data_IF_740202578075
#
_entry.id   IF_740202578075
#
_cell.length_a   1.000
_cell.length_b   1.000
_cell.length_c   1.000
_cell.angle_alpha   90.00
_cell.angle_beta   90.00
_cell.angle_gamma   90.00
#
_symmetry.space_group_name_H-M   'P 1'
#
loop_
_entity.id
_entity.type
_entity.pdbx_description
1 polymer ?
#
# COMPACT_ATOMS: atom_id res chain seq x y z
N UNK A 1 -2.54 5.84 22.14
CA UNK A 1 -2.83 6.80 22.29
C UNK A 1 -3.78 7.62 22.86
N UNK A 2 -3.73 8.36 23.49
CA UNK A 2 -4.92 9.03 24.09
C UNK A 2 -6.21 10.17 23.53
N UNK A 3 -7.22 9.17 22.97
CA UNK A 3 -7.98 9.80 22.27
C UNK A 3 -8.60 10.83 22.74
N UNK A 4 -8.89 10.99 23.46
CA UNK A 4 -9.66 12.26 24.85
C UNK A 4 -8.39 13.63 24.53
N UNK A 5 -7.22 13.41 24.44
CA UNK A 5 -6.53 14.43 24.05
C UNK A 5 -6.69 15.12 22.58
N UNK A 6 -6.47 13.97 21.87
CA UNK A 6 -6.41 14.44 20.29
C UNK A 6 -8.11 15.36 20.10
N UNK A 7 -9.01 14.98 20.30
CA UNK A 7 -10.10 15.34 20.64
C UNK A 7 -10.19 16.66 20.75
N UNK A 8 -9.64 16.80 22.06
CA UNK A 8 -9.53 18.49 22.57
C UNK A 8 -8.37 19.21 21.81
N UNK A 9 -7.46 18.80 21.23
CA UNK A 9 -6.52 19.09 20.03
C UNK A 9 -7.03 20.07 18.72
N UNK A 10 -8.03 18.76 18.22
CA UNK A 10 -9.00 19.26 17.29
C UNK A 10 -10.37 20.30 17.44
N UNK A 11 -11.22 20.11 18.44
CA UNK A 11 -11.59 21.04 19.10
C UNK A 11 -11.28 22.14 19.05
N UNK A 12 -9.94 22.45 19.41
CA UNK A 12 -9.01 23.77 19.81
C UNK A 12 -8.93 24.20 18.58
N UNK A 13 -8.53 23.40 17.55
CA UNK A 13 -7.71 23.50 16.44
C UNK A 13 -9.33 24.13 15.46
N UNK A 14 -10.36 23.43 15.67
CA UNK A 14 -12.03 23.97 14.74
C UNK A 14 -12.03 25.13 15.55
N UNK A 15 -12.01 25.25 16.79
CA UNK A 15 -13.00 26.64 17.22
C UNK A 15 -11.69 28.03 17.01
N UNK A 16 -10.52 27.76 17.27
CA UNK A 16 -9.63 29.00 16.80
C UNK A 16 -9.37 29.34 15.51
N UNK A 17 -9.37 28.64 14.55
CA UNK A 17 -9.91 28.19 12.78
C UNK A 17 -8.98 29.91 12.51
N UNK A 18 -7.57 29.66 13.04
CA UNK A 18 -6.30 31.06 12.54
C UNK A 18 -6.34 31.00 11.29
N UNK A 19 -5.84 30.22 10.18
CA UNK A 19 -5.32 29.52 8.99
C UNK A 19 -6.45 28.70 8.48
N UNK A 20 -6.54 28.90 6.83
CA UNK A 20 -7.10 27.50 6.25
C UNK A 20 -6.39 26.28 6.57
N UNK A 21 -5.22 25.93 6.70
CA UNK A 21 -4.76 25.20 6.70
C UNK A 21 -4.82 24.12 7.79
N UNK A 22 -5.97 25.31 9.30
CA UNK A 22 -6.63 24.47 10.33
C UNK A 22 -7.46 23.39 9.79
N UNK A 23 -8.35 23.72 8.94
CA UNK A 23 -9.54 22.82 8.74
C UNK A 23 -8.59 21.57 7.82
N UNK A 24 -7.99 21.62 6.81
CA UNK A 24 -7.36 20.49 6.58
C UNK A 24 -6.55 19.65 7.67
N UNK A 25 -5.39 20.08 8.45
CA UNK A 25 -5.06 19.43 9.56
C UNK A 25 -6.10 19.00 10.22
N UNK A 26 -7.37 19.32 10.63
CA UNK A 26 -8.52 18.51 11.44
C UNK A 26 -9.08 17.58 10.45
N UNK A 27 -8.95 17.57 9.09
CA UNK A 27 -9.98 16.77 8.34
C UNK A 27 -8.89 15.52 8.30
N UNK A 28 -7.23 15.66 8.25
CA UNK A 28 -6.34 14.38 8.12
C UNK A 28 -5.95 13.72 9.00
N UNK A 29 -6.46 14.67 10.40
CA UNK A 29 -6.53 13.36 11.50
C UNK A 29 -7.11 12.56 11.31
N UNK A 30 -8.89 12.96 11.50
CA UNK A 30 -9.96 12.44 11.01
C UNK A 30 -9.78 10.97 10.53
N UNK A 31 -9.16 11.30 9.17
CA UNK A 31 -9.06 10.28 8.22
C UNK A 31 -8.10 9.27 8.87
N UNK A 32 -6.86 9.71 9.44
CA UNK A 32 -5.92 8.96 10.01
C UNK A 32 -6.76 8.34 11.01
N UNK A 33 -7.66 8.95 11.71
CA UNK A 33 -8.00 7.97 13.11
C UNK A 33 -9.39 7.17 12.31
N UNK A 34 -9.80 6.81 11.27
CA UNK A 34 -10.53 6.12 10.64
C UNK A 34 -9.91 4.78 10.24
N UNK A 35 -8.44 4.91 9.57
CA UNK A 35 -7.41 4.20 9.36
C UNK A 35 -7.37 3.62 10.83
N UNK A 36 -7.23 4.23 11.72
CA UNK A 36 -6.52 3.06 13.23
C UNK A 36 -7.64 2.74 13.38
N UNK A 37 -8.59 2.94 13.66
CA UNK A 37 -9.75 2.09 13.89
C UNK A 37 -10.16 0.94 13.08
N UNK A 38 -10.30 0.86 11.96
CA UNK A 38 -9.96 -0.29 11.08
C UNK A 38 -9.03 -1.03 11.44
N UNK A 39 -7.33 -0.67 11.78
CA UNK A 39 -6.30 -1.64 11.74
C UNK A 39 -6.84 -2.49 13.19
N UNK A 40 -7.15 -1.65 14.05
CA UNK A 40 -7.77 -2.07 15.53
C UNK A 40 -8.83 -3.11 15.18
N UNK A 41 -9.90 -2.91 14.11
CA UNK A 41 -11.07 -3.89 14.45
C UNK A 41 -10.66 -5.27 13.63
N UNK A 42 -9.54 -4.49 12.53
CA UNK A 42 -9.24 -6.07 11.85
C UNK A 42 -8.19 -6.94 12.52
N UNK A 43 -7.41 -6.40 13.57
CA UNK A 43 -6.31 -6.85 14.51
C UNK A 43 -7.21 -7.81 15.48
N UNK A 44 -7.65 -8.62 14.91
CA UNK A 44 -8.71 -9.63 15.96
C UNK A 44 -7.80 -11.04 16.17
N UNK A 45 -8.20 -11.54 17.40
CA UNK A 45 -7.57 -12.77 17.45
C UNK A 45 -8.10 -14.06 16.76
N UNK A 46 -8.02 -14.44 15.51
CA UNK A 46 -8.56 -15.57 15.38
C UNK A 46 -9.08 -16.99 16.12
N UNK A 47 -8.07 -17.11 17.16
CA UNK A 47 -8.95 -17.51 18.33
C UNK A 47 -10.63 -17.63 19.11
N UNK A 48 -10.44 -15.98 18.83
CA UNK A 48 -11.66 -15.48 19.70
C UNK A 48 -12.83 -15.47 18.58
N UNK A 49 -14.35 -15.77 18.93
CA UNK A 49 -15.45 -15.51 17.97
C UNK A 49 -15.46 -13.79 17.77
N UNK A 50 -15.91 -13.55 16.54
CA UNK A 50 -15.67 -12.57 15.90
C UNK A 50 -17.31 -12.09 16.54
N UNK A 51 -17.07 -10.94 17.15
CA UNK A 51 -18.87 -9.95 17.49
C UNK A 51 -19.33 -9.45 16.07
N UNK A 52 -18.72 -9.64 14.94
CA UNK A 52 -19.56 -9.20 14.12
C UNK A 52 -19.31 -10.17 12.24
N UNK A 53 -20.20 -10.71 11.34
CA UNK A 53 -19.33 -11.09 10.27
C UNK A 53 -18.62 -10.03 9.55
N UNK A 54 -17.23 -10.34 9.12
CA UNK A 54 -16.50 -9.66 8.13
C UNK A 54 -17.00 -8.73 7.29
N UNK A 55 -18.12 -9.38 6.18
CA UNK A 55 -18.37 -8.33 5.45
C UNK A 55 -19.23 -6.99 5.93
N UNK A 56 -20.15 -7.31 7.02
CA UNK A 56 -21.29 -6.47 7.69
C UNK A 56 -19.85 -5.57 8.64
N UNK A 57 -18.92 -5.75 9.42
CA UNK A 57 -18.15 -4.40 9.69
C UNK A 57 -17.20 -4.28 8.65
N UNK A 58 -17.19 -4.85 7.43
CA UNK A 58 -16.52 -3.55 5.82
C UNK A 58 -17.49 -2.81 5.88
N UNK A 59 -18.50 -3.45 5.69
CA UNK A 59 -19.67 -2.48 4.86
C UNK A 59 -20.03 -1.09 6.30
N UNK A 60 -20.06 -1.21 7.60
CA UNK A 60 -20.22 -0.51 8.22
C UNK A 60 -18.29 0.53 8.41
N UNK A 61 -17.24 0.03 8.16
CA UNK A 61 -16.54 0.92 7.61
C UNK A 61 -16.35 2.03 6.35
N UNK A 62 -16.87 1.39 5.67
CA UNK A 62 -17.18 2.14 4.55
C UNK A 62 -18.44 3.03 3.85
N UNK A 63 -19.90 2.99 4.93
CA UNK A 63 -20.61 3.49 4.97
C UNK A 63 -19.61 4.62 6.21
N UNK A 64 -19.00 4.91 6.85
CA UNK A 64 -18.28 5.59 7.93
C UNK A 64 -16.88 6.46 6.87
N UNK A 65 -16.50 5.75 6.18
CA UNK A 65 -15.74 6.05 5.21
C UNK A 65 -16.20 7.40 3.72
N UNK A 66 -17.33 6.86 3.73
CA UNK A 66 -18.39 7.63 2.93
C UNK A 66 -18.59 8.61 3.60
N UNK A 67 -19.08 8.81 4.85
CA UNK A 67 -19.84 10.20 5.45
C UNK A 67 -18.78 10.63 5.83
N UNK A 68 -17.49 10.67 6.57
CA UNK A 68 -16.52 10.97 6.68
C UNK A 68 -15.94 12.17 4.84
N UNK A 69 -16.15 11.61 3.63
CA UNK A 69 -16.32 12.16 2.59
C UNK A 69 -17.47 12.88 2.36
N UNK A 70 -18.63 12.48 2.39
CA UNK A 70 -19.59 13.79 2.69
C UNK A 70 -19.68 14.78 3.50
N UNK A 71 -19.00 15.00 4.55
CA UNK A 71 -18.32 16.14 5.40
C UNK A 71 -17.36 16.88 5.21
N UNK A 72 -16.97 16.82 3.67
CA UNK A 72 -15.35 17.31 3.19
C UNK A 72 -16.38 18.87 3.27
N UNK A 73 -14.99 19.76 3.32
CA UNK A 73 -15.33 21.23 2.67
C UNK A 73 -15.21 20.31 1.01
N UNK A 74 -15.95 21.57 0.06
CA UNK A 74 -15.59 21.71 -1.61
C UNK A 74 -14.34 21.24 -1.65
N UNK A 75 -14.14 22.55 -1.35
CA UNK A 75 -12.00 22.25 -1.85
C UNK A 75 -11.42 21.44 -1.20
N UNK A 76 -11.45 20.53 -0.38
CA UNK A 76 -11.18 18.98 0.25
C UNK A 76 -11.26 18.17 -0.53
N UNK A 77 -12.93 18.08 -1.16
CA UNK A 77 -12.95 16.66 -1.86
C UNK A 77 -12.14 16.28 -2.62
N UNK A 78 -11.24 17.36 -3.38
CA UNK A 78 -10.69 16.97 -4.31
C UNK A 78 -9.16 16.47 -4.40
N UNK A 79 -8.61 17.37 -2.85
CA UNK A 79 -7.43 17.17 -2.34
C UNK A 79 -6.72 16.05 -2.55
N UNK A 80 -5.80 15.87 -2.97
CA UNK A 80 -4.66 14.33 -3.28
C UNK A 80 -4.27 13.44 -2.59
N UNK A 81 -3.94 14.80 -1.17
CA UNK A 81 -3.68 13.80 0.28
C UNK A 81 -4.73 13.11 0.87
N UNK A 82 -5.69 13.87 0.61
CA UNK A 82 -6.74 13.46 2.08
C UNK A 82 -7.77 12.32 1.04
N UNK A 83 -7.91 12.34 -0.31
CA UNK A 83 -8.58 11.22 -1.22
C UNK A 83 -7.43 9.75 -1.13
N UNK A 84 -6.06 10.33 -1.09
CA UNK A 84 -5.43 9.02 -1.15
C UNK A 84 -4.93 8.49 0.58
N UNK A 85 -5.52 9.07 1.62
CA UNK A 85 -6.06 8.10 2.74
C UNK A 85 -6.97 7.73 2.96
N UNK A 86 -8.15 8.31 2.58
CA UNK A 86 -9.13 7.66 2.12
C UNK A 86 -9.15 6.53 1.27
N UNK A 87 -8.39 6.60 0.33
CA UNK A 87 -8.52 5.26 -0.57
C UNK A 87 -7.15 4.08 0.09
N UNK A 88 -6.63 4.48 0.63
CA UNK A 88 -6.01 3.55 1.08
C UNK A 88 -6.51 2.50 2.84
N UNK A 89 -7.48 3.79 3.14
CA UNK A 89 -7.92 3.12 4.27
C UNK A 89 -9.19 2.55 3.78
N UNK A 90 -9.75 1.89 2.47
CA UNK A 90 -10.41 1.63 1.93
C UNK A 90 -9.49 0.26 1.89
N UNK A 91 -8.25 -0.19 1.14
CA UNK A 91 -7.28 -1.10 0.92
C UNK A 91 -6.91 -1.61 2.17
N UNK A 92 -6.78 -1.09 3.87
CA UNK A 92 -6.64 -1.73 4.75
C UNK A 92 -8.01 -2.10 5.21
N UNK A 93 -9.18 -1.98 4.71
CA UNK A 93 -10.23 -2.74 4.95
C UNK A 93 -10.56 -3.64 4.59
N UNK A 94 -9.92 -3.82 3.27
CA UNK A 94 -10.48 -5.16 2.18
C UNK A 94 -8.90 -5.92 2.17
N UNK A 95 -8.36 -5.88 2.29
CA UNK A 95 -6.90 -6.11 2.59
C UNK A 95 -7.17 -7.96 3.42
N UNK A 96 -7.87 -7.73 4.33
CA UNK A 96 -8.09 -8.69 5.14
C UNK A 96 -8.85 -10.00 4.43
N UNK A 97 -9.05 -9.52 3.24
CA UNK A 97 -9.64 -10.65 2.24
C UNK A 97 -8.49 -11.62 1.77
N UNK A 98 -7.16 -11.32 1.83
CA UNK A 98 -5.86 -11.76 1.36
C UNK A 98 -6.14 -13.02 2.40
N UNK A 99 -6.27 -13.11 3.86
CA UNK A 99 -5.85 -14.16 4.65
C UNK A 99 -6.96 -15.13 4.26
N UNK A 100 -6.84 -16.32 4.18
CA UNK A 100 -6.71 -17.42 4.27
C UNK A 100 -7.57 -17.87 5.91
N UNK A 101 -6.83 -17.67 7.08
CA UNK A 101 -7.38 -17.92 8.01
C UNK A 101 -8.52 -17.37 8.18
N UNK A 102 -8.47 -16.38 7.57
CA UNK A 102 -9.66 -15.39 8.80
C UNK A 102 -10.97 -15.16 7.20
N UNK A 103 -10.90 -15.52 5.68
CA UNK A 103 -11.71 -15.13 4.97
C UNK A 103 -11.51 -16.96 4.03
N UNK A 104 -11.01 -17.85 4.76
CA UNK A 104 -11.28 -19.35 4.31
C UNK A 104 -12.53 -19.90 4.01
N UNK A 105 -12.96 -21.02 3.07
CA UNK A 105 -13.95 -21.31 2.65
C UNK A 105 -15.20 -21.94 3.62
N UNK A 106 -14.56 -22.08 4.69
CA UNK A 106 -15.26 -22.40 6.25
C UNK A 106 -15.97 -21.10 6.75
N UNK A 107 -15.02 -20.08 6.95
CA UNK A 107 -15.27 -18.31 7.13
C UNK A 107 -16.72 -18.13 6.09
N UNK A 108 -16.45 -17.83 4.91
CA UNK A 108 -17.17 -16.78 3.93
C UNK A 108 -17.09 -17.85 2.72
N UNK A 109 -18.32 -17.54 2.04
CA UNK A 109 -18.29 -17.73 0.70
C UNK A 109 -17.28 -17.36 -0.01
N UNK A 110 -16.70 -17.99 -1.25
CA UNK A 110 -15.75 -17.68 -2.21
C UNK A 110 -15.68 -16.45 -3.05
N UNK A 111 -17.28 -16.51 -3.79
CA UNK A 111 -17.85 -15.11 -4.10
C UNK A 111 -17.57 -13.88 -3.35
N UNK A 112 -18.27 -13.50 -1.79
CA UNK A 112 -17.62 -12.85 -1.51
C UNK A 112 -16.27 -12.80 -1.20
N UNK A 113 -15.87 -13.12 -1.01
CA UNK A 113 -14.37 -13.12 -0.95
C UNK A 113 -13.62 -12.50 -2.10
N UNK A 114 -13.91 -12.99 -3.33
CA UNK A 114 -13.67 -12.41 -4.87
C UNK A 114 -13.87 -11.05 -4.66
N UNK A 115 -15.40 -10.85 -4.52
CA UNK A 115 -15.43 -9.32 -4.17
C UNK A 115 -14.81 -8.36 -3.23
N UNK A 116 -14.70 -8.60 -2.19
CA UNK A 116 -13.69 -7.81 -1.36
C UNK A 116 -12.70 -7.65 -2.12
N UNK A 117 -11.45 -9.34 -2.43
CA UNK A 117 -10.43 -8.79 -3.33
C UNK A 117 -10.68 -7.78 -4.30
N UNK A 118 -11.66 -7.78 -5.70
CA UNK A 118 -11.74 -6.76 -6.42
C UNK A 118 -12.02 -5.58 -6.05
N UNK A 119 -12.82 -5.42 -4.88
CA UNK A 119 -12.68 -3.95 -3.60
C UNK A 119 -11.37 -3.54 -3.47
N UNK A 120 -10.55 -4.40 -3.06
CA UNK A 120 -9.13 -3.59 -2.84
C UNK A 120 -8.27 -3.91 -3.73
N UNK A 121 -8.56 -4.49 -5.18
CA UNK A 121 -8.11 -3.95 -6.24
C UNK A 121 -8.22 -2.44 -7.10
N UNK A 122 -9.33 -2.53 -6.85
CA UNK A 122 -10.37 -1.02 -7.31
C UNK A 122 -9.78 -0.20 -6.89
N UNK A 123 -9.58 -0.37 -5.15
CA UNK A 123 -9.34 0.54 -4.28
C UNK A 123 -7.48 1.56 -4.69
N UNK A 124 -6.56 0.20 -4.55
CA UNK A 124 -5.25 0.52 -4.94
C UNK A 124 -5.32 1.04 -6.54
N UNK A 125 -5.97 1.00 -7.76
CA UNK A 125 -5.96 1.32 -8.81
C UNK A 125 -6.18 2.71 -8.43
N UNK A 126 -7.31 3.25 -7.92
CA UNK A 126 -7.69 4.68 -7.86
C UNK A 126 -6.50 5.35 -6.75
N UNK A 127 -5.70 4.78 -6.14
CA UNK A 127 -4.83 5.07 -4.79
C UNK A 127 -3.48 5.40 -6.40
N UNK A 128 -3.13 4.60 -7.09
CA UNK A 128 -1.78 4.94 -8.14
C UNK A 128 -2.81 5.56 -8.92
N UNK A 129 -3.77 6.29 -9.10
CA UNK A 129 -3.78 7.12 -10.41
C UNK A 129 -3.80 8.55 -9.50
N UNK A 130 -4.62 8.72 -8.37
CA UNK A 130 -4.38 9.89 -7.62
C UNK A 130 -2.74 10.35 -7.27
N UNK A 131 -2.29 9.15 -6.77
CA UNK A 131 -0.61 9.79 -6.74
C UNK A 131 0.03 9.74 -7.93
N UNK A 132 -0.17 8.91 -9.01
CA UNK A 132 0.82 9.38 -9.97
C UNK A 132 0.15 9.52 -11.45
N UNK A 133 -1.14 10.37 -11.69
CA UNK A 133 -1.42 10.26 -13.17
C UNK A 133 -1.25 11.85 -13.42
N UNK A 134 -0.81 12.97 -12.14
CA UNK A 134 -0.30 14.14 -12.45
C UNK A 134 1.53 14.39 -11.84
N UNK A 135 1.89 13.36 -12.63
CA UNK A 135 3.44 13.69 -12.18
C UNK A 135 4.55 14.82 -12.45
N UNK A 136 4.74 15.76 -11.09
CA UNK A 136 5.53 17.01 -11.27
C UNK A 136 6.66 16.64 -10.60
N UNK A 137 8.04 16.08 -11.51
CA UNK A 137 9.05 16.15 -11.06
C UNK A 137 10.27 17.29 -10.09
N UNK A 138 9.39 18.36 -10.43
CA UNK A 138 9.85 19.51 -9.72
C UNK A 138 9.63 19.52 -8.52
N UNK A 139 7.85 18.77 -8.35
CA UNK A 139 7.68 19.64 -7.22
C UNK A 139 7.14 18.10 -6.01
N UNK A 140 8.46 17.75 -5.80
CA UNK A 140 7.93 16.37 -4.60
C UNK A 140 7.22 16.37 -4.03
N UNK A 141 6.29 15.31 -4.53
CA UNK A 141 4.61 15.54 -3.37
C UNK A 141 5.08 14.31 -2.21
N UNK A 142 6.23 14.80 -1.48
CA UNK A 142 6.78 13.98 -0.51
C UNK A 142 6.16 15.06 0.60
N UNK A 143 5.00 14.44 1.01
CA UNK A 143 4.98 14.29 2.40
C UNK A 143 5.26 13.28 3.13
N UNK A 144 5.75 12.95 4.21
CA UNK A 144 6.80 11.40 5.19
C UNK A 144 5.13 10.52 5.42
N UNK A 145 4.30 11.06 5.21
CA UNK A 145 2.75 10.28 5.30
C UNK A 145 2.09 9.38 4.31
N UNK A 146 2.76 9.83 2.63
CA UNK A 146 2.56 9.25 1.79
C UNK A 146 3.17 8.32 0.96
N UNK A 147 4.41 8.20 1.64
CA UNK A 147 5.52 7.07 1.34
C UNK A 147 5.30 5.36 1.99
N UNK A 148 4.65 5.55 3.33
CA UNK A 148 3.90 3.81 4.02
C UNK A 148 2.99 3.86 3.31
N UNK A 149 2.53 4.64 2.46
CA UNK A 149 1.14 4.31 1.76
C UNK A 149 1.41 3.98 0.34
N UNK A 150 2.28 4.49 -0.05
CA UNK A 150 3.10 3.70 -1.23
C UNK A 150 3.56 2.57 -1.21
N UNK A 151 4.23 2.74 -0.50
CA UNK A 151 5.53 0.96 0.19
C UNK A 151 4.08 -0.28 0.65
N UNK A 152 2.89 -0.01 1.11
CA UNK A 152 2.06 -0.73 1.97
C UNK A 152 0.91 -1.39 0.48
N UNK A 153 1.07 -0.35 -0.49
CA UNK A 153 0.01 -0.31 -1.50
C UNK A 153 0.63 -0.99 -2.60
N UNK A 154 2.30 -1.36 -2.78
CA UNK A 154 3.02 -2.13 -3.57
C UNK A 154 2.92 -3.69 -2.70
N UNK A 155 3.27 -3.21 -1.62
CA UNK A 155 3.07 -5.06 -0.68
C UNK A 155 1.81 -5.49 -1.23
N UNK A 156 1.01 -4.79 -0.94
CA UNK A 156 -0.65 -5.73 -0.88
C UNK A 156 -0.98 -6.14 -2.47
N UNK A 157 -0.46 -5.40 -3.83
CA UNK A 157 -0.50 -5.63 -4.86
C UNK A 157 0.05 -6.76 -5.24
N UNK A 158 1.31 -7.08 -4.64
CA UNK A 158 2.28 -8.07 -4.60
C UNK A 158 1.51 -8.96 -4.64
N UNK A 159 0.78 -9.27 -3.08
CA UNK A 159 0.24 -10.29 -2.42
C UNK A 159 -0.83 -10.71 -3.11
N UNK A 160 -1.73 -9.56 -3.64
CA UNK A 160 -2.49 -9.81 -5.16
C UNK A 160 -2.69 -10.50 -5.63
N UNK A 161 -1.08 -10.31 -6.39
CA UNK A 161 -0.60 -11.13 -7.58
C UNK A 161 -0.55 -12.98 -6.78
N UNK A 162 0.00 -12.62 -5.79
CA UNK A 162 0.73 -14.22 -5.45
C UNK A 162 -0.75 -14.85 -5.05
N UNK A 163 -1.80 -14.16 -5.07
CA UNK A 163 -3.40 -15.31 -4.60
C UNK A 163 -3.37 -16.22 -5.35
N UNK A 164 -3.51 -17.51 -4.96
CA UNK A 164 -4.13 -18.50 -5.34
C UNK A 164 -5.62 -18.83 -5.37
N UNK A 165 -6.24 -18.63 -5.75
CA UNK A 165 -7.49 -18.58 -5.65
C UNK A 165 -8.92 -19.26 -7.02
N UNK A 166 -9.89 -20.09 -6.82
CA UNK A 166 -10.49 -20.86 -7.76
C UNK A 166 -11.13 -18.74 -8.28
N UNK A 167 -11.07 -18.98 -9.43
CA UNK A 167 -11.67 -17.51 -10.29
C UNK A 167 -10.72 -16.30 -10.05
N UNK A 168 -9.24 -16.82 -9.68
CA UNK A 168 -8.28 -15.68 -9.27
C UNK A 168 -7.26 -15.59 -10.88
N UNK A 169 -7.58 -14.72 -11.78
CA UNK A 169 -6.24 -14.68 -12.54
C UNK A 169 -5.20 -13.61 -12.68
N UNK A 170 -4.33 -13.84 -12.09
CA UNK A 170 -2.87 -12.94 -11.70
C UNK A 170 -2.74 -11.67 -12.52
N UNK A 171 -3.09 -12.21 -14.56
CA UNK A 171 -3.10 -11.29 -15.33
C UNK A 171 -3.57 -10.14 -15.70
N UNK A 172 -4.75 -10.77 -15.02
CA UNK A 172 -6.41 -9.91 -15.43
C UNK A 172 -6.04 -8.98 -13.89
N UNK A 173 -5.86 -9.09 -12.85
CA UNK A 173 -5.36 -8.65 -11.58
C UNK A 173 -4.33 -7.65 -11.85
N UNK A 174 -2.90 -7.54 -12.60
CA UNK A 174 -1.95 -7.10 -13.35
C UNK A 174 -2.73 -6.15 -13.66
N UNK A 175 -3.71 -6.59 -15.27
CA UNK A 175 -3.85 -5.55 -15.94
C UNK A 175 -4.70 -4.06 -15.24
N UNK A 176 -5.46 -4.60 -14.42
CA UNK A 176 -6.70 -3.80 -13.76
C UNK A 176 -5.09 -2.94 -12.70
N UNK A 177 -4.48 -3.08 -11.90
CA UNK A 177 -3.91 -2.55 -11.07
C UNK A 177 -2.87 -1.34 -11.92
N UNK A 178 -2.87 -2.00 -13.44
CA UNK A 178 -1.91 -1.36 -13.93
C UNK A 178 -0.27 -1.05 -13.41
N UNK A 179 -0.33 -2.23 -12.37
CA UNK A 179 1.32 -1.91 -11.45
C UNK A 179 2.40 -2.03 -12.18
N UNK A 180 2.60 -2.81 -13.94
CA UNK A 180 3.75 -2.96 -14.44
C UNK A 180 4.06 -1.53 -15.14
N UNK A 181 3.32 -0.47 -15.27
CA UNK A 181 3.52 0.51 -16.10
C UNK A 181 3.68 1.86 -14.58
N UNK A 182 2.48 1.88 -13.74
CA UNK A 182 3.12 2.13 -12.49
C UNK A 182 4.71 2.17 -11.80
N UNK A 183 5.16 1.10 -11.82
CA UNK A 183 6.37 0.90 -11.18
C UNK A 183 7.51 1.19 -12.45
N UNK A 184 7.23 0.79 -13.92
CA UNK A 184 7.88 1.51 -14.82
C UNK A 184 8.33 3.24 -14.57
N UNK A 185 7.39 3.78 -14.78
CA UNK A 185 7.03 5.37 -14.58
C UNK A 185 8.04 5.57 -13.50
N UNK A 186 7.58 5.37 -12.29
CA UNK A 186 8.80 4.98 -10.71
C UNK A 186 9.97 5.36 -10.67
N UNK A 187 10.25 4.22 -11.86
CA UNK A 187 12.02 3.69 -11.74
C UNK A 187 12.19 4.65 -12.43
N UNK A 188 11.88 5.49 -13.55
CA UNK A 188 12.41 6.21 -14.61
C UNK A 188 12.39 7.94 -14.06
N UNK A 189 11.27 7.93 -13.33
CA UNK A 189 10.96 9.43 -12.44
C UNK A 189 12.12 9.13 -11.59
N UNK A 190 12.37 8.41 -10.81
CA UNK A 190 13.20 8.01 -9.56
C UNK A 190 15.12 8.67 -9.74
N UNK A 191 15.38 7.34 -10.80
CA UNK A 191 16.26 7.49 -12.13
C UNK A 191 16.85 9.08 -12.17
N UNK A 192 15.59 10.06 -13.31
CA UNK A 192 16.21 11.33 -13.23
C UNK A 192 16.38 12.19 -12.06
N UNK A 193 15.63 11.80 -10.67
CA UNK A 193 15.90 12.50 -9.44
C UNK A 193 17.51 12.65 -9.09
N UNK A 194 17.79 11.36 -9.21
CA UNK A 194 19.42 10.73 -8.77
C UNK A 194 19.71 11.77 -9.68
N UNK A 195 19.85 11.47 -10.68
CA UNK A 195 20.88 11.89 -12.07
C UNK A 195 20.83 13.83 -11.78
N UNK A 196 19.66 14.46 -11.69
CA UNK A 196 19.65 15.75 -11.07
C UNK A 196 20.50 16.38 -10.06
N UNK A 197 20.00 15.09 -8.85
CA UNK A 197 20.47 15.52 -7.29
C UNK A 197 22.23 15.17 -7.52
N UNK A 198 23.12 14.45 -8.53
CA UNK A 198 24.32 14.42 -9.08
C UNK A 198 25.07 15.63 -9.85
N UNK A 199 23.91 16.05 -11.05
CA UNK A 199 24.81 17.07 -11.40
C UNK A 199 24.42 18.94 -10.91
N UNK A 200 23.56 18.94 -10.10
CA UNK A 200 23.57 19.79 -8.80
C UNK A 200 24.94 19.54 -7.67
N UNK A 201 25.62 20.60 -7.82
CA UNK A 201 26.94 20.83 -6.68
C UNK A 201 26.21 20.81 -5.55
N UNK A 202 25.95 19.48 -4.49
CA UNK A 202 25.30 20.16 -3.53
C UNK A 202 26.39 20.37 -2.67
N UNK A 203 26.58 21.38 -1.84
CA UNK A 203 27.44 22.06 -0.73
C UNK A 203 27.76 21.11 0.44
N UNK A 204 27.34 19.68 0.12
CA UNK A 204 27.81 18.57 1.24
C UNK A 204 29.45 18.49 1.57
N UNK A 205 30.40 19.43 1.18
CA UNK A 205 31.64 19.50 0.90
C UNK A 205 31.86 20.17 2.44
N UNK A 206 31.14 21.20 3.28
CA UNK A 206 30.76 22.12 4.15
C UNK A 206 30.50 21.47 5.44
N UNK A 207 29.93 20.20 5.52
CA UNK A 207 29.56 19.48 6.96
C UNK A 207 30.58 18.01 7.26
N UNK A 208 31.07 18.04 8.25
CA UNK A 208 31.70 16.39 8.16
C UNK A 208 31.03 15.60 9.08
N UNK A 209 29.29 15.44 8.28
CA UNK A 209 28.51 13.97 8.49
C UNK A 209 29.74 13.07 8.02
N UNK A 210 29.10 11.76 8.97
CA UNK A 210 29.94 10.68 8.28
C UNK A 210 29.28 10.15 6.87
N UNK A 211 30.17 9.66 6.28
CA UNK A 211 29.53 9.23 4.93
C UNK A 211 28.23 8.00 5.21
N UNK A 212 27.23 9.00 4.81
CA UNK A 212 25.72 7.67 4.49
C UNK A 212 26.35 6.63 3.82
N UNK A 213 26.05 5.61 4.24
CA UNK A 213 26.45 4.08 3.72
C UNK A 213 25.80 3.33 2.39
N UNK A 214 24.80 4.21 2.40
CA UNK A 214 24.12 4.17 0.78
C UNK A 214 23.11 5.14 0.69
N UNK A 215 22.96 5.59 -0.84
CA UNK A 215 22.33 6.59 -1.04
C UNK A 215 20.47 6.21 -1.05
N UNK A 216 19.79 6.65 -0.12
CA UNK A 216 18.60 6.39 0.37
C UNK A 216 17.36 5.61 -1.58
N UNK A 217 17.77 6.89 -2.31
CA UNK A 217 17.37 7.32 -3.48
C UNK A 217 17.53 5.83 -4.40
N UNK A 218 19.15 5.86 -4.55
CA UNK A 218 19.44 4.41 -5.00
C UNK A 218 18.98 3.03 -4.54
N UNK A 219 18.87 2.90 -2.84
CA UNK A 219 18.63 2.16 -2.68
C UNK A 219 16.92 1.90 -3.01
N UNK A 220 15.94 2.73 -2.66
CA UNK A 220 14.49 2.42 -3.15
C UNK A 220 14.67 2.25 -5.05
N UNK A 221 15.26 2.90 -5.78
CA UNK A 221 15.51 2.20 -7.25
C UNK A 221 15.39 0.75 -7.50
N UNK A 222 16.41 0.36 -6.55
CA UNK A 222 16.90 -1.04 -6.88
C UNK A 222 15.45 -1.57 -6.62
N UNK A 223 14.86 -1.44 -5.28
CA UNK A 223 13.61 -1.98 -4.39
C UNK A 223 12.38 -1.86 -5.95
N UNK A 224 12.47 -1.08 -6.40
CA UNK A 224 11.40 -0.89 -7.58
C UNK A 224 11.84 -1.68 -8.65
N UNK A 225 12.77 -2.27 -9.07
CA UNK A 225 13.16 -3.33 -9.66
C UNK A 225 13.16 -4.06 -9.67
N UNK A 226 13.04 -4.55 -8.42
CA UNK A 226 13.04 -6.38 -7.70
C UNK A 226 11.59 -5.90 -7.73
N UNK A 227 10.59 -5.42 -7.31
CA UNK A 227 9.22 -5.14 -7.72
C UNK A 227 8.59 -5.51 -8.50
N UNK A 228 9.02 -4.91 -9.75
CA UNK A 228 8.56 -4.78 -10.97
C UNK A 228 9.01 -6.55 -11.81
N UNK A 229 10.41 -6.89 -11.29
CA UNK A 229 10.56 -8.63 -11.54
C UNK A 229 9.70 -9.46 -11.07
N UNK A 230 9.81 -9.17 -9.75
CA UNK A 230 8.41 -9.97 -9.22
C UNK A 230 7.19 -9.78 -9.70
N UNK A 231 6.48 -8.90 -9.99
CA UNK A 231 5.64 -8.64 -10.96
C UNK A 231 5.02 -9.08 -11.94
N UNK A 232 6.42 -9.53 -13.21
CA UNK A 232 6.58 -9.98 -14.03
C UNK A 232 6.33 -11.30 -14.16
N UNK A 233 7.53 -11.72 -12.86
CA UNK A 233 7.27 -13.37 -12.46
C UNK A 233 5.86 -14.12 -11.96
N UNK A 234 5.01 -13.05 -11.50
CA UNK A 234 4.04 -13.54 -11.25
C UNK A 234 3.15 -13.89 -12.92
N UNK A 235 3.02 -12.65 -13.38
CA UNK A 235 1.94 -12.34 -14.64
C UNK A 235 2.68 -13.56 -15.57
N UNK A 236 3.70 -14.13 -15.31
CA UNK A 236 4.34 -15.14 -16.49
C UNK A 236 4.24 -16.59 -15.85
N UNK A 237 3.92 -17.10 -14.40
CA UNK A 237 3.88 -17.58 -13.87
C UNK A 237 2.69 -19.09 -14.13
N UNK A 238 1.77 -17.93 -14.46
CA UNK A 238 0.46 -18.52 -15.06
C UNK A 238 0.56 -18.97 -16.46
N UNK A 239 1.34 -19.17 -17.24
CA UNK A 239 1.95 -19.85 -18.38
C UNK A 239 2.68 -21.10 -18.47
N UNK A 240 3.23 -20.73 -17.54
CA UNK A 240 4.45 -22.02 -17.15
C UNK A 240 3.27 -23.13 -16.34
N UNK A 241 2.47 -22.65 -15.31
CA UNK A 241 1.83 -23.71 -14.97
C UNK A 241 0.76 -24.34 -15.44
N UNK A 242 -0.13 -22.91 -16.38
CA UNK A 242 -1.02 -24.13 -17.41
C UNK A 242 -0.33 -24.63 -18.89
N UNK A 243 0.74 -24.53 -18.81
CA UNK A 243 1.76 -25.41 -19.76
C UNK A 243 1.94 -26.49 -19.04
N UNK A 244 2.81 -26.44 -17.91
CA UNK A 244 2.71 -28.09 -16.45
C UNK A 244 1.64 -28.79 -16.34
N UNK A 245 0.37 -27.76 -16.30
CA UNK A 245 -0.76 -28.97 -15.92
C UNK A 245 -1.38 -29.63 -17.78
N UNK A 246 -1.18 -28.91 -19.03
CA UNK A 246 -1.32 -29.18 -19.80
C UNK A 246 -0.85 -30.68 -20.25
N UNK A 247 0.65 -30.81 -20.21
CA UNK A 247 1.37 -31.25 -20.04
C UNK A 247 1.09 -32.77 -19.08
N UNK A 248 1.12 -32.09 -17.83
CA UNK A 248 0.80 -33.51 -16.79
C UNK A 248 -1.43 -33.95 -17.23
N UNK A 249 -1.73 -33.44 -18.00
CA UNK A 249 -2.99 -33.99 -18.73
C UNK A 249 -2.83 -35.21 -19.28
N UNK A 250 -1.35 -35.15 -19.96
CA UNK A 250 -1.17 -36.16 -20.98
C UNK A 250 -0.87 -37.68 -20.19
N UNK A 251 -0.79 -38.61 -20.36
CA UNK A 251 -0.76 -39.77 -19.68
C UNK A 251 0.96 -39.99 -19.83
N UNK A 252 1.38 -39.94 -19.03
CA UNK A 252 2.63 -40.98 -19.06
C UNK A 252 3.90 -40.11 -18.44
N UNK A 253 4.20 -38.90 -17.73
CA UNK A 253 5.23 -37.72 -17.39
C UNK A 253 5.57 -37.76 -16.06
N UNK A 254 6.00 -38.14 -15.25
CA UNK A 254 6.31 -37.78 -14.07
C UNK A 254 6.38 -36.33 -13.73
N UNK A 255 5.61 -35.57 -13.06
CA UNK A 255 5.48 -34.23 -12.42
C UNK A 255 6.78 -34.25 -11.71
N UNK A 256 6.99 -32.56 -12.26
CA UNK A 256 8.80 -31.96 -11.26
C UNK A 256 8.80 -31.61 -9.98
N UNK A 257 9.53 -31.91 -9.24
CA UNK A 257 9.93 -31.78 -7.77
C UNK A 257 9.82 -30.04 -7.62
N UNK A 258 9.35 -29.44 -6.72
CA UNK A 258 9.35 -28.64 -5.77
C UNK A 258 8.46 -27.19 -5.82
N UNK A 259 7.44 -27.21 -5.17
CA UNK A 259 6.68 -26.32 -4.97
C UNK A 259 7.29 -24.86 -4.69
N UNK A 260 7.29 -23.65 -5.37
CA UNK A 260 7.61 -22.82 -5.29
C UNK A 260 6.95 -21.85 -4.23
N UNK A 261 6.42 -22.55 -3.31
CA UNK A 261 5.92 -21.90 -1.91
C UNK A 261 7.49 -22.30 -0.57
N UNK A 262 8.27 -22.36 -1.02
CA UNK A 262 9.69 -22.41 -0.95
C UNK A 262 10.16 -21.50 -0.53
N UNK A 263 10.29 -20.53 -1.83
CA UNK A 263 10.83 -19.46 -2.04
C UNK A 263 10.25 -18.14 -1.65
N UNK A 264 8.30 -18.26 -1.91
CA UNK A 264 7.89 -17.33 -1.04
C UNK A 264 7.47 -17.11 0.85
N UNK A 265 7.79 -18.32 1.29
CA UNK A 265 7.87 -18.04 2.42
C UNK A 265 9.09 -17.29 3.39
N UNK A 266 9.82 -17.16 2.71
CA UNK A 266 10.96 -16.43 2.65
C UNK A 266 10.80 -14.63 2.41
N UNK A 267 10.18 -14.21 2.11
CA UNK A 267 9.63 -13.01 1.66
C UNK A 267 9.09 -12.41 3.25
N UNK A 268 9.16 -12.95 4.00
CA UNK A 268 8.74 -12.43 5.76
C UNK A 268 8.12 -10.96 5.75
N UNK A 269 7.16 -10.77 6.33
CA UNK A 269 6.32 -9.42 6.76
C UNK A 269 7.84 -8.58 7.18
N UNK A 270 8.79 -9.22 7.65
CA UNK A 270 9.89 -8.59 8.03
C UNK A 270 10.79 -7.87 7.16
N UNK A 271 11.13 -8.39 5.78
CA UNK A 271 11.95 -8.22 5.36
C UNK A 271 11.11 -6.85 4.39
N UNK A 272 9.87 -6.52 3.90
CA UNK A 272 8.78 -5.43 4.08
C UNK A 272 9.03 -4.20 4.89
N UNK A 273 8.73 -4.65 6.10
CA UNK A 273 8.61 -4.21 7.47
C UNK A 273 10.02 -3.03 7.45
N UNK A 274 11.10 -3.90 7.19
CA UNK A 274 13.03 -3.65 7.05
C UNK A 274 12.51 -2.19 6.00
N UNK A 275 12.06 -2.30 5.05
CA UNK A 275 11.55 -1.23 3.64
C UNK A 275 11.20 -0.41 3.98
N UNK A 276 9.82 -0.63 4.91
CA UNK A 276 8.94 0.53 5.26
C UNK A 276 9.49 1.09 6.66
N UNK A 277 10.28 0.73 7.75
CA UNK A 277 10.68 1.20 8.83
C UNK A 277 11.82 1.67 8.08
N UNK A 278 13.21 1.18 7.79
CA UNK A 278 14.14 2.03 7.54
C UNK A 278 14.30 3.06 6.31
N UNK A 279 12.74 3.45 5.50
CA UNK A 279 12.66 4.39 4.63
C UNK A 279 12.00 5.39 5.58
N UNK A 280 11.08 5.20 6.44
CA UNK A 280 10.61 5.71 7.23
C UNK A 280 10.37 6.73 7.92
N UNK A 281 11.45 5.80 8.86
CA UNK A 281 12.05 6.73 10.35
C UNK A 281 12.98 7.23 10.29
N UNK A 282 14.15 6.44 9.62
CA UNK A 282 15.88 7.04 8.95
C UNK A 282 15.67 8.18 8.25
N UNK A 283 14.55 8.98 7.87
CA UNK A 283 15.19 10.45 7.23
C UNK A 283 14.74 11.40 8.67
N UNK A 284 14.55 11.03 9.73
CA UNK A 284 14.31 12.16 11.02
C UNK A 284 15.22 11.91 11.68
N UNK A 285 16.02 11.18 12.13
CA UNK A 285 17.36 11.06 13.04
C UNK A 285 18.32 11.86 12.66
N UNK A 286 18.62 12.16 11.29
CA UNK A 286 19.65 12.81 10.84
C UNK A 286 18.94 14.48 10.80
N UNK A 287 17.95 14.49 10.52
CA UNK A 287 17.27 15.92 10.69
C UNK A 287 17.16 17.26 11.50
N UNK A 288 17.19 16.31 13.01
CA UNK A 288 16.86 16.84 14.01
C UNK A 288 18.05 17.26 14.69
N UNK A 289 18.98 16.45 14.40
CA UNK A 289 20.14 16.41 15.13
C UNK A 289 21.62 17.10 14.68
N UNK A 290 20.92 18.52 13.55
CA UNK A 290 21.88 19.58 13.09
C UNK A 290 20.94 20.97 13.78
#
# INVERSE_FOLDING_TARGET
MNTSHVELCLKTLENAAEYPSDVFLVKLVKSQQIAQNIALAMSFDPSQPMQLPIPVLVQSFQDQIKSFRDTLPKHLQDDPSLGGHLLISEVLLTDIALSDQHCGPASMPVETRLEMLWSCIRSLRAFFRARFLHRDIDKPRYVNLTTSDVAYSLITSIKLLTLRLPGWDPKQVAAELTITHMLHWQINDLALIIEKRRSEPTAAAAGGAPPIAEDPFERLLRLLFNARELVNLQCHSGDAQAAAAAAAAMPGIPGPPGSSQTLLGELDESVWFDIVNETAWNMNDEIMSG
#
